data_IF_051528392137
#
_entry.id   IF_051528392137
#
_cell.length_a   1.000
_cell.length_b   1.000
_cell.length_c   1.000
_cell.angle_alpha   90.00
_cell.angle_beta   90.00
_cell.angle_gamma   90.00
#
_symmetry.space_group_name_H-M   'P 1'
#
loop_
_entity.id
_entity.type
_entity.pdbx_description
1 polymer ?
#
# COMPACT_ATOMS: atom_id res chain seq x y z
N UNK A 1 -2.14 -0.43 -9.93
CA UNK A 1 -2.62 -1.53 -10.93
C UNK A 1 -2.87 -0.37 -12.38
N UNK A 2 -2.67 0.57 -12.28
CA UNK A 2 -3.69 1.27 -13.81
C UNK A 2 -2.10 1.42 -14.83
N UNK A 3 -0.70 1.97 -13.32
CA UNK A 3 0.38 1.59 -14.59
C UNK A 3 0.81 0.77 -15.06
N UNK A 4 0.11 -0.77 -14.48
CA UNK A 4 0.58 -1.68 -15.38
C UNK A 4 -0.31 -2.13 -16.53
N UNK A 5 -1.18 -1.72 -16.64
CA UNK A 5 -2.44 -1.89 -18.05
C UNK A 5 -1.80 -1.36 -19.26
N UNK A 6 -1.05 -0.09 -18.88
CA UNK A 6 -0.22 0.40 -20.18
C UNK A 6 1.11 0.16 -20.02
N UNK A 7 1.74 -0.04 -19.28
CA UNK A 7 3.25 -0.81 -18.74
C UNK A 7 3.36 -1.70 -19.06
N UNK A 8 2.66 -2.90 -19.39
CA UNK A 8 2.33 -4.20 -19.87
C UNK A 8 2.39 -4.67 -21.60
N UNK A 9 1.67 -3.70 -21.57
CA UNK A 9 1.34 -3.44 -23.25
C UNK A 9 2.56 -2.72 -23.81
N UNK A 10 3.51 -1.61 -23.32
CA UNK A 10 4.82 -1.19 -23.61
C UNK A 10 5.85 -2.10 -23.76
N UNK A 11 5.52 -3.35 -22.86
CA UNK A 11 6.31 -4.05 -22.24
C UNK A 11 6.10 -4.98 -24.43
N UNK A 12 5.67 -5.75 -24.23
CA UNK A 12 5.10 -6.33 -25.32
C UNK A 12 5.48 -6.28 -26.63
N UNK A 13 5.51 -4.49 -26.78
CA UNK A 13 5.73 -3.64 -27.57
C UNK A 13 7.51 -3.59 -27.68
N UNK A 14 8.29 -4.32 -26.84
CA UNK A 14 9.69 -4.15 -27.20
C UNK A 14 10.32 -2.23 -26.27
N UNK A 15 9.57 -2.14 -25.60
CA UNK A 15 9.33 -0.47 -24.91
C UNK A 15 9.59 -1.01 -23.38
N UNK A 16 9.79 -1.71 -23.03
CA UNK A 16 9.61 -2.35 -21.57
C UNK A 16 10.73 -1.28 -20.92
N UNK A 17 11.70 -0.80 -21.45
CA UNK A 17 13.17 -0.15 -20.62
C UNK A 17 11.99 1.18 -20.52
N UNK A 18 11.28 1.74 -21.65
CA UNK A 18 11.10 2.98 -21.63
C UNK A 18 9.84 3.09 -20.60
N UNK A 19 9.18 2.15 -20.55
CA UNK A 19 8.24 1.77 -19.29
C UNK A 19 8.69 2.18 -18.22
N UNK A 20 9.40 1.55 -17.79
CA UNK A 20 10.23 1.06 -16.47
C UNK A 20 10.93 2.39 -16.04
N UNK A 21 11.38 3.24 -16.86
CA UNK A 21 12.55 4.52 -16.79
C UNK A 21 10.96 5.44 -16.61
N UNK A 22 10.50 5.67 -17.12
CA UNK A 22 9.20 6.70 -16.74
C UNK A 22 8.72 6.25 -15.71
N UNK A 23 8.85 5.28 -15.31
CA UNK A 23 8.02 4.79 -13.59
C UNK A 23 8.67 5.51 -12.71
N UNK A 24 10.51 4.72 -12.82
CA UNK A 24 11.02 5.35 -11.70
C UNK A 24 11.53 7.13 -11.90
N UNK A 25 11.87 7.28 -13.00
CA UNK A 25 11.68 8.62 -12.97
C UNK A 25 10.42 9.81 -12.97
N UNK A 26 9.32 9.12 -12.86
CA UNK A 26 8.09 9.64 -12.68
C UNK A 26 7.94 9.76 -10.64
N UNK A 27 8.32 8.02 -10.59
CA UNK A 27 8.29 8.29 -8.74
C UNK A 27 9.07 8.79 -8.05
N UNK A 28 10.52 9.60 -8.83
CA UNK A 28 11.63 10.31 -8.38
C UNK A 28 10.63 11.66 -8.12
N UNK A 29 10.48 12.13 -9.41
CA UNK A 29 10.03 13.57 -9.57
C UNK A 29 8.68 13.79 -8.52
N UNK A 30 7.71 12.52 -8.72
CA UNK A 30 6.24 12.65 -7.52
C UNK A 30 6.64 13.16 -6.10
N UNK A 31 7.81 11.71 -5.79
CA UNK A 31 8.03 11.46 -4.37
C UNK A 31 9.14 12.59 -4.21
N UNK A 32 9.51 13.42 -4.95
CA UNK A 32 10.04 14.61 -4.54
C UNK A 32 9.53 15.74 -3.97
N UNK A 33 8.34 16.08 -4.98
CA UNK A 33 7.05 17.32 -4.99
C UNK A 33 6.61 16.43 -3.83
N UNK A 34 5.79 15.52 -3.51
CA UNK A 34 4.99 14.86 -2.68
C UNK A 34 6.08 15.24 -0.98
N UNK A 35 6.94 14.58 -1.01
CA UNK A 35 7.79 14.92 0.22
C UNK A 35 8.10 16.38 0.58
N UNK A 36 8.22 17.41 -0.84
CA UNK A 36 8.19 18.84 0.21
C UNK A 36 6.87 18.66 0.88
N UNK A 37 5.94 18.68 -0.13
CA UNK A 37 4.42 19.20 0.58
C UNK A 37 4.33 18.56 1.64
N UNK A 38 4.86 17.15 2.18
CA UNK A 38 5.05 16.82 3.37
C UNK A 38 5.48 17.22 4.78
N UNK A 39 6.71 18.16 4.04
CA UNK A 39 7.50 18.73 5.00
C UNK A 39 6.71 19.85 5.92
N UNK A 40 6.20 20.94 4.68
CA UNK A 40 5.42 22.08 4.95
C UNK A 40 4.21 21.81 5.45
N UNK A 41 3.65 20.15 5.35
CA UNK A 41 1.77 20.14 5.60
C UNK A 41 1.90 19.39 7.02
N UNK A 42 2.60 18.79 7.37
CA UNK A 42 3.27 17.69 8.76
C UNK A 42 2.53 18.73 9.84
N UNK A 43 3.66 19.82 10.10
CA UNK A 43 3.68 20.54 11.56
C UNK A 43 2.70 21.54 11.26
N UNK A 44 1.51 21.96 10.01
CA UNK A 44 0.84 22.27 10.53
C UNK A 44 -0.93 21.64 11.35
N UNK A 45 -0.81 20.48 10.69
CA UNK A 45 -1.45 19.30 10.94
C UNK A 45 -1.34 18.48 12.11
N UNK A 46 0.11 18.70 12.55
CA UNK A 46 0.41 18.18 13.94
C UNK A 46 -0.28 19.41 14.82
N UNK A 47 0.20 20.35 15.19
CA UNK A 47 -0.46 21.28 15.47
C UNK A 47 -1.91 21.66 15.53
N UNK A 48 -2.57 20.92 14.77
CA UNK A 48 -4.24 21.56 14.62
C UNK A 48 -4.49 20.29 15.55
N UNK A 49 -4.04 19.07 15.57
CA UNK A 49 -4.00 17.49 15.67
C UNK A 49 -3.59 17.23 17.50
N UNK A 50 -2.45 18.61 18.05
CA UNK A 50 -2.71 18.53 19.33
C UNK A 50 -3.73 19.29 20.41
N UNK A 51 -4.99 19.67 19.75
CA UNK A 51 -6.46 20.51 20.03
C UNK A 51 -6.91 19.14 20.28
N UNK A 52 -7.14 18.07 19.57
CA UNK A 52 -7.96 17.18 19.30
C UNK A 52 -7.70 15.98 21.03
N UNK A 53 -9.43 15.85 21.00
CA UNK A 53 -9.67 15.12 22.25
C UNK A 53 -9.56 13.87 21.87
N UNK A 54 -9.77 12.48 22.61
CA UNK A 54 -10.08 11.39 22.53
C UNK A 54 -11.25 11.18 21.09
N UNK A 55 -12.36 11.59 22.24
CA UNK A 55 -13.78 11.84 21.36
C UNK A 55 -13.48 12.36 20.01
N UNK A 56 -12.73 13.39 19.64
CA UNK A 56 -12.42 13.94 18.36
C UNK A 56 -11.52 12.64 17.53
N UNK A 57 -10.61 12.42 18.29
CA UNK A 57 -9.67 10.64 17.10
C UNK A 57 -11.05 9.99 17.25
N UNK A 58 -11.99 9.38 17.61
CA UNK A 58 -12.82 8.52 17.30
C UNK A 58 -13.70 8.91 16.58
N UNK A 59 -14.64 10.30 16.88
CA UNK A 59 -15.24 10.51 15.95
C UNK A 59 -14.69 10.91 14.47
N UNK A 60 -13.58 11.10 14.61
CA UNK A 60 -12.76 11.16 12.60
C UNK A 60 -12.35 9.92 12.10
N UNK A 61 -11.77 8.87 13.37
CA UNK A 61 -11.46 7.70 12.64
C UNK A 61 -12.72 6.92 12.45
N UNK A 62 -13.37 6.52 12.84
CA UNK A 62 -14.63 5.73 12.54
C UNK A 62 -15.33 6.33 11.58
N UNK A 63 -15.48 7.37 10.63
CA UNK A 63 -16.19 7.65 9.86
C UNK A 63 -14.78 7.56 8.89
N UNK A 64 -13.52 7.57 8.56
CA UNK A 64 -12.11 7.57 7.77
C UNK A 64 -12.01 5.84 7.82
N UNK A 65 -12.74 4.81 8.40
CA UNK A 65 -12.27 3.66 8.48
C UNK A 65 -13.55 3.50 7.44
N UNK A 66 -14.85 3.91 7.49
CA UNK A 66 -16.22 3.43 7.25
C UNK A 66 -15.48 4.21 5.55
N UNK A 67 -15.45 5.55 5.16
CA UNK A 67 -14.84 5.76 3.81
C UNK A 67 -14.12 5.02 2.71
N UNK A 68 -12.51 5.13 3.70
CA UNK A 68 -11.87 3.44 3.18
C UNK A 68 -12.17 2.56 2.94
N UNK A 69 -13.21 2.01 3.59
CA UNK A 69 -14.03 0.62 3.75
C UNK A 69 -14.70 0.86 2.26
N UNK A 70 -15.54 1.36 2.24
CA UNK A 70 -16.41 1.90 1.03
C UNK A 70 -15.77 2.02 -0.05
N UNK A 71 -14.40 2.72 -0.02
CA UNK A 71 -13.86 3.38 -1.54
C UNK A 71 -12.87 1.82 -2.32
N UNK A 72 -12.78 1.29 -1.19
CA UNK A 72 -11.51 -0.10 -1.32
C UNK A 72 -12.37 -1.42 -1.83
N UNK A 73 -13.48 -1.44 -2.14
CA UNK A 73 -14.64 -2.52 -2.24
C UNK A 73 -15.06 -2.46 -3.93
N UNK A 74 -15.38 -3.08 -4.68
CA UNK A 74 -16.38 -3.39 -5.78
C UNK A 74 -17.93 -3.02 -4.95
N UNK A 75 -18.18 -3.51 -3.82
CA UNK A 75 -19.73 -3.78 -2.65
C UNK A 75 -19.15 -3.08 -1.14
N UNK A 76 -20.18 -2.29 -1.13
CA UNK A 76 -19.89 -1.73 0.18
C UNK A 76 -19.96 -2.75 1.31
N UNK A 77 -20.94 -3.89 1.24
CA UNK A 77 -21.50 -4.61 2.08
C UNK A 77 -20.25 -5.35 2.26
N UNK A 78 -19.68 -6.02 1.17
CA UNK A 78 -18.11 -6.90 1.30
C UNK A 78 -17.27 -6.11 1.92
N UNK A 79 -16.48 -4.95 1.73
CA UNK A 79 -15.62 -4.06 2.67
C UNK A 79 -16.02 -4.02 4.26
N UNK A 80 -17.61 -3.51 4.37
CA UNK A 80 -18.04 -3.64 5.69
C UNK A 80 -17.76 -4.82 6.31
N UNK A 81 -17.83 -6.01 5.66
CA UNK A 81 -17.89 -7.32 6.46
C UNK A 81 -16.55 -7.69 6.54
N UNK A 82 -15.80 -7.43 5.89
CA UNK A 82 -13.68 -7.26 5.85
C UNK A 82 -13.48 -6.56 7.11
N UNK A 83 -14.21 -5.45 7.00
CA UNK A 83 -13.98 -4.64 8.81
C UNK A 83 -14.16 -5.13 9.80
N UNK A 84 -15.57 -5.45 9.73
CA UNK A 84 -16.14 -6.22 10.89
C UNK A 84 -14.97 -7.39 10.84
N UNK A 85 -14.53 -8.50 10.13
CA UNK A 85 -13.70 -9.69 10.23
C UNK A 85 -12.23 -8.86 10.80
N UNK A 86 -12.06 -7.77 10.73
CA UNK A 86 -10.63 -7.12 10.90
C UNK A 86 -10.84 -6.80 12.49
N UNK A 87 -12.06 -5.65 12.32
CA UNK A 87 -12.09 -5.31 13.60
C UNK A 87 -12.40 -6.86 15.26
N UNK A 88 -13.42 -7.94 14.92
CA UNK A 88 -13.12 -9.19 15.35
C UNK A 88 -11.93 -9.50 16.08
N UNK A 89 -10.76 -9.68 14.49
CA UNK A 89 -9.40 -10.61 14.95
C UNK A 89 -8.49 -9.42 16.26
N UNK A 90 -8.88 -8.18 16.02
CA UNK A 90 -8.27 -7.08 16.86
C UNK A 90 -8.42 -6.83 18.08
N UNK A 91 -9.69 -7.59 18.54
CA UNK A 91 -10.80 -7.54 19.81
C UNK A 91 -10.24 -9.20 20.44
N UNK A 92 -9.27 -10.09 19.40
CA UNK A 92 -9.22 -10.93 20.33
C UNK A 92 -7.55 -10.93 21.22
N UNK A 93 -7.49 -11.52 22.31
CA UNK A 93 -6.73 -10.77 23.61
C UNK A 93 -7.44 -10.91 24.61
N UNK A 94 -6.64 -10.03 25.73
CA UNK A 94 -6.54 -9.60 26.85
C UNK A 94 -7.61 -7.96 26.57
N UNK A 95 -8.53 -7.59 27.20
CA UNK A 95 -9.24 -6.54 27.49
C UNK A 95 -8.25 -5.57 27.98
N UNK A 96 -7.87 -4.71 27.46
CA UNK A 96 -6.72 -3.67 27.74
C UNK A 96 -7.25 -2.66 29.41
N UNK A 97 -8.46 -2.62 29.96
CA UNK A 97 -9.17 -2.02 30.78
C UNK A 97 -9.34 -2.73 31.88
N UNK A 98 -9.91 -4.16 31.69
CA UNK A 98 -10.65 -4.84 32.78
C UNK A 98 -9.74 -6.41 32.76
N UNK A 99 -8.45 -6.31 31.79
CA UNK A 99 -7.66 -7.80 31.70
C UNK A 99 -8.22 -8.62 31.85
N UNK A 100 -10.00 -9.04 30.96
CA UNK A 100 -10.65 -10.11 30.75
C UNK A 100 -10.05 -10.80 29.33
N UNK A 101 -9.99 -12.05 29.35
CA UNK A 101 -9.72 -13.07 28.16
C UNK A 101 -11.34 -12.53 27.16
N UNK A 102 -10.48 -12.27 26.03
CA UNK A 102 -11.78 -11.81 24.92
C UNK A 102 -11.45 -13.11 23.41
N UNK A 103 -12.43 -14.05 23.11
CA UNK A 103 -12.05 -14.57 22.44
C UNK A 103 -10.98 -15.66 22.04
N UNK A 104 -10.44 -15.57 23.44
CA UNK A 104 -9.18 -16.56 23.26
C UNK A 104 -9.52 -18.19 23.31
N UNK A 105 -10.80 -18.35 22.83
CA UNK A 105 -10.92 -20.17 23.34
C UNK A 105 -10.68 -20.80 24.17
N UNK A 106 -10.22 -20.53 25.53
CA UNK A 106 -9.61 -21.24 26.52
C UNK A 106 -7.91 -21.33 26.42
N UNK A 107 -7.15 -20.90 25.39
CA UNK A 107 -5.93 -21.27 24.80
C UNK A 107 -5.09 -20.10 25.60
N UNK A 108 -4.14 -19.74 25.99
CA UNK A 108 -2.88 -19.03 26.83
C UNK A 108 -1.95 -18.21 25.33
N UNK A 109 -2.10 -19.27 24.56
CA UNK A 109 -1.25 -18.43 23.37
C UNK A 109 -2.40 -17.24 22.53
N UNK A 110 -3.35 -17.14 22.70
CA UNK A 110 -4.31 -16.13 22.03
C UNK A 110 -4.67 -14.54 23.48
N UNK A 111 -3.96 -14.57 24.46
CA UNK A 111 -3.95 -14.26 25.56
C UNK A 111 -3.19 -12.59 24.76
N UNK A 112 -2.56 -12.53 24.38
CA UNK A 112 -1.86 -11.79 24.00
C UNK A 112 -2.24 -10.99 22.80
N UNK A 113 -3.10 -12.21 22.02
CA UNK A 113 -4.52 -11.06 20.95
C UNK A 113 -3.69 -11.97 19.77
N UNK A 114 -4.00 -11.66 18.51
CA UNK A 114 -3.38 -11.86 17.17
C UNK A 114 -2.19 -11.05 16.76
N UNK A 115 -0.74 -11.00 16.66
CA UNK A 115 0.35 -10.20 16.43
C UNK A 115 -0.11 -10.17 14.54
N UNK A 116 -0.28 -8.22 14.62
CA UNK A 116 -0.72 -7.70 13.06
C UNK A 116 0.22 -8.51 12.09
N UNK A 117 1.73 -8.51 12.31
CA UNK A 117 2.46 -9.63 11.34
C UNK A 117 1.69 -10.36 11.01
N UNK A 118 1.87 -10.90 12.29
CA UNK A 118 1.08 -12.57 11.50
C UNK A 118 -0.48 -12.55 10.23
N UNK A 119 -0.76 -11.41 10.98
CA UNK A 119 -2.42 -11.06 9.89
C UNK A 119 -1.87 -10.81 8.58
N UNK A 120 -0.86 -9.59 8.57
CA UNK A 120 -0.36 -9.02 7.66
C UNK A 120 0.29 -10.19 6.58
N UNK A 121 0.88 -10.78 6.91
CA UNK A 121 2.41 -12.06 6.04
C UNK A 121 0.99 -13.28 5.81
N UNK A 122 -0.08 -13.80 6.74
CA UNK A 122 -1.29 -14.63 6.31
C UNK A 122 -2.13 -13.86 5.41
N UNK A 123 -2.77 -13.21 5.66
CA UNK A 123 -3.70 -11.93 4.32
C UNK A 123 -3.06 -11.78 2.98
N UNK A 124 -1.98 -11.20 2.98
CA UNK A 124 -1.10 -10.90 2.07
C UNK A 124 -0.28 -11.66 1.67
N UNK A 125 0.63 -12.16 1.87
CA UNK A 125 1.74 -13.28 1.35
C UNK A 125 0.98 -14.52 1.04
N UNK A 126 0.84 -15.18 1.74
CA UNK A 126 -0.10 -16.91 1.53
C UNK A 126 -1.24 -16.74 1.03
N UNK A 127 -1.59 -15.97 1.46
CA UNK A 127 -3.51 -15.64 0.54
C UNK A 127 -3.29 -15.46 -0.41
N UNK A 128 -2.52 -14.29 -1.27
CA UNK A 128 -1.93 -14.19 -2.47
C UNK A 128 -1.58 -15.29 -3.30
N UNK A 129 -0.71 -15.46 -2.19
CA UNK A 129 0.05 -16.89 -2.80
C UNK A 129 -1.05 -18.43 -3.62
N UNK A 130 -1.61 -18.72 -2.53
CA UNK A 130 -2.73 -19.45 -2.60
C UNK A 130 -3.90 -19.53 -4.05
N UNK A 131 -3.65 -18.14 -3.88
CA UNK A 131 -4.81 -17.45 -4.78
C UNK A 131 -4.26 -17.45 -6.04
N UNK A 132 -3.25 -16.94 -6.14
CA UNK A 132 -2.23 -17.00 -7.52
C UNK A 132 -1.99 -19.09 -8.33
N UNK A 133 -1.65 -19.74 -7.39
CA UNK A 133 -1.43 -21.00 -7.44
C UNK A 133 -2.82 -21.85 -7.80
N UNK A 134 -3.94 -21.15 -7.11
CA UNK A 134 -5.13 -21.92 -7.63
C UNK A 134 -5.51 -21.44 -9.40
N UNK A 135 -4.90 -20.69 -9.69
CA UNK A 135 -5.35 -19.90 -11.07
C UNK A 135 -4.12 -20.70 -12.16
N UNK A 136 -2.88 -20.83 -11.77
CA UNK A 136 -2.19 -21.41 -12.04
C UNK A 136 -2.18 -22.66 -13.08
N UNK A 137 -3.50 -23.65 -12.91
CA UNK A 137 -3.74 -24.84 -13.82
C UNK A 137 -4.93 -24.22 -14.63
N UNK A 138 -5.38 -23.08 -15.27
CA UNK A 138 -6.48 -23.01 -15.86
C UNK A 138 -5.85 -22.12 -16.63
N UNK A 139 -5.18 -21.23 -17.30
CA UNK A 139 -4.35 -20.21 -18.08
C UNK A 139 -2.68 -20.54 -18.08
N UNK A 140 -2.69 -21.57 -19.15
CA UNK A 140 -1.49 -21.33 -19.82
C UNK A 140 -0.95 -19.99 -20.36
N UNK A 141 -0.78 -19.02 -19.90
CA UNK A 141 -0.20 -18.05 -19.94
C UNK A 141 1.20 -18.25 -21.09
N UNK A 142 1.49 -17.95 -22.36
CA UNK A 142 2.68 -18.44 -22.94
C UNK A 142 3.63 -17.18 -22.05
N UNK A 143 5.09 -17.84 -22.20
CA UNK A 143 5.99 -17.40 -21.02
C UNK A 143 6.32 -16.22 -21.97
N UNK A 144 6.49 -15.12 -21.56
CA UNK A 144 6.69 -13.82 -22.06
C UNK A 144 7.81 -14.18 -22.70
N UNK A 145 6.82 -14.14 -24.05
CA UNK A 145 8.16 -14.18 -25.39
C UNK A 145 8.49 -12.36 -25.57
N UNK A 146 9.43 -12.33 -24.71
CA UNK A 146 10.68 -10.34 -24.78
C UNK A 146 11.13 -11.00 -26.07
N UNK A 147 10.22 -10.75 -27.72
CA UNK A 147 11.08 -11.01 -28.85
C UNK A 147 12.19 -10.21 -28.53
N UNK A 148 13.39 -11.57 -28.88
CA UNK A 148 15.08 -10.82 -29.02
C UNK A 148 14.93 -10.31 -30.01
N UNK A 149 14.33 -9.55 -30.58
CA UNK A 149 14.15 -8.53 -32.02
C UNK A 149 14.49 -6.66 -31.15
N UNK A 150 16.18 -6.85 -31.81
CA UNK A 150 16.47 -4.83 -31.35
C UNK A 150 15.74 -4.39 -29.83
N UNK A 151 16.34 -4.56 -28.55
CA UNK A 151 16.47 -3.78 -27.48
C UNK A 151 17.00 -2.24 -28.67
N UNK A 152 15.89 -1.30 -28.53
CA UNK A 152 16.05 -0.06 -28.83
C UNK A 152 17.03 0.60 -27.69
N UNK A 153 18.15 0.92 -27.93
CA UNK A 153 19.19 1.40 -27.00
C UNK A 153 18.72 2.55 -25.96
N UNK A 154 18.04 3.14 -26.10
CA UNK A 154 17.70 4.65 -25.07
C UNK A 154 16.41 4.44 -24.40
N UNK A 155 16.41 4.93 -22.87
CA UNK A 155 15.54 4.63 -21.82
C UNK A 155 14.31 5.79 -21.88
N UNK A 156 14.51 6.78 -22.59
CA UNK A 156 13.49 8.03 -23.11
C UNK A 156 14.50 8.58 -24.10
N UNK A 157 13.16 8.94 -25.42
CA UNK A 157 13.00 9.50 -26.35
C UNK A 157 12.85 10.91 -26.44
N UNK A 158 13.42 11.91 -26.66
CA UNK A 158 13.02 13.62 -26.26
C UNK A 158 11.27 13.87 -26.37
N UNK A 159 10.70 12.97 -27.52
CA UNK A 159 9.34 12.89 -27.31
C UNK A 159 8.61 12.13 -26.11
N UNK A 160 9.36 11.26 -25.94
CA UNK A 160 8.65 10.80 -24.40
C UNK A 160 8.78 11.41 -23.19
N UNK A 161 10.00 12.14 -23.35
CA UNK A 161 10.29 13.34 -21.56
C UNK A 161 9.04 14.43 -22.15
N UNK A 162 8.70 15.12 -23.46
CA UNK A 162 7.75 15.98 -23.95
C UNK A 162 6.15 15.38 -22.99
N UNK A 163 5.94 13.75 -23.29
CA UNK A 163 4.86 13.56 -23.23
C UNK A 163 4.60 13.33 -22.09
N UNK A 164 5.72 12.81 -20.93
CA UNK A 164 5.71 12.42 -19.65
C UNK A 164 5.51 13.51 -18.58
N UNK A 165 6.08 14.37 -18.72
CA UNK A 165 6.60 15.45 -17.59
C UNK A 165 4.62 16.47 -16.92
N UNK A 166 4.27 16.42 -18.17
CA UNK A 166 2.90 17.12 -17.89
C UNK A 166 2.27 16.26 -16.58
N UNK A 167 1.74 14.92 -17.58
CA UNK A 167 1.36 13.62 -16.51
C UNK A 167 1.70 13.53 -15.30
N UNK A 168 3.41 13.48 -15.13
CA UNK A 168 4.33 13.57 -13.77
C UNK A 168 3.67 14.55 -12.97
N UNK A 169 3.40 15.84 -13.22
CA UNK A 169 2.87 16.60 -12.30
C UNK A 169 1.50 16.87 -11.89
N UNK A 170 0.58 16.62 -12.95
CA UNK A 170 -0.87 16.51 -12.84
C UNK A 170 -1.48 15.14 -12.09
N UNK A 171 -0.62 13.90 -12.18
CA UNK A 171 -0.74 12.82 -10.99
C UNK A 171 -0.36 13.44 -9.61
N UNK A 172 1.36 14.13 -9.46
CA UNK A 172 1.48 14.55 -8.16
C UNK A 172 0.17 15.35 -7.41
N UNK A 173 -0.04 16.22 -8.47
CA UNK A 173 -1.49 17.06 -7.84
C UNK A 173 -2.31 16.03 -7.65
N UNK A 174 -3.32 15.35 -8.05
CA UNK A 174 -4.39 14.72 -7.41
C UNK A 174 -3.91 13.41 -6.71
N UNK A 175 -2.13 12.93 -6.86
CA UNK A 175 -2.16 11.87 -5.47
C UNK A 175 -1.79 12.36 -4.04
N UNK A 176 -1.06 13.36 -4.25
CA UNK A 176 -0.97 13.99 -2.78
C UNK A 176 -2.30 14.43 -1.49
N UNK A 177 -3.05 15.38 -2.15
CA UNK A 177 -3.91 15.51 -1.70
C UNK A 177 -5.04 14.35 -1.28
N UNK A 178 -5.38 13.80 -2.38
CA UNK A 178 -6.34 12.40 -2.43
C UNK A 178 -5.87 11.31 -1.20
N UNK A 179 -4.15 11.40 -1.06
CA UNK A 179 -3.61 10.41 -0.16
C UNK A 179 -3.73 11.23 1.41
N UNK A 180 -3.63 12.79 1.55
CA UNK A 180 -4.02 13.64 2.85
C UNK A 180 -5.23 13.00 3.51
N UNK A 181 -6.13 13.21 2.53
CA UNK A 181 -7.31 13.22 2.85
C UNK A 181 -8.06 11.49 3.60
N UNK A 182 -8.59 11.22 4.73
CA UNK A 182 -8.97 9.93 5.25
C UNK A 182 -10.12 9.70 4.50
N UNK A 183 -9.71 9.18 2.90
CA UNK A 183 -11.02 8.44 2.70
C UNK A 183 -10.39 8.49 1.41
N UNK A 184 -9.61 8.53 0.73
CA UNK A 184 -9.15 7.83 -0.43
C UNK A 184 -7.97 7.21 -0.44
N UNK A 185 -7.85 5.40 -0.55
CA UNK A 185 -6.95 4.93 -0.90
C UNK A 185 -6.07 5.17 -2.10
N UNK A 186 -4.72 4.75 -2.18
CA UNK A 186 -3.90 5.43 -3.34
C UNK A 186 -4.25 4.84 -4.94
N UNK A 187 -5.33 3.98 -4.66
CA UNK A 187 -5.74 3.24 -6.07
C UNK A 187 -7.12 4.69 -6.99
N UNK A 188 -7.96 4.81 -5.96
CA UNK A 188 -8.51 6.19 -6.83
C UNK A 188 -7.61 7.86 -7.51
N UNK A 189 -6.69 8.13 -6.62
CA UNK A 189 -6.14 9.26 -7.71
C UNK A 189 -5.60 8.36 -8.78
N UNK A 190 -4.84 6.85 -8.73
CA UNK A 190 -4.15 6.40 -9.52
C UNK A 190 -5.20 6.09 -10.86
N UNK A 191 -6.25 6.07 -10.67
CA UNK A 191 -7.75 5.92 -11.73
C UNK A 191 -8.42 6.82 -12.23
N UNK A 192 -8.70 7.67 -11.48
CA UNK A 192 -8.43 9.66 -11.91
C UNK A 192 -7.62 10.01 -12.71
N UNK A 193 -6.09 9.51 -12.23
CA UNK A 193 -5.37 10.07 -12.90
C UNK A 193 -5.08 9.49 -14.56
N UNK A 194 -5.45 8.18 -14.71
CA UNK A 194 -5.73 7.37 -15.76
C UNK A 194 -6.65 8.26 -16.50
N UNK A 195 -8.07 7.98 -16.00
CA UNK A 195 -8.82 8.51 -17.18
C UNK A 195 -8.96 9.89 -17.63
N UNK A 196 -7.93 10.84 -16.98
CA UNK A 196 -7.83 12.33 -17.43
C UNK A 196 -6.85 12.35 -18.12
N UNK A 197 -6.08 11.36 -18.54
CA UNK A 197 -4.77 11.23 -19.36
C UNK A 197 -5.16 10.77 -20.37
N UNK A 198 -6.09 9.36 -20.57
CA UNK A 198 -6.97 9.34 -21.29
C UNK A 198 -7.92 10.41 -22.16
N UNK A 199 -8.74 11.21 -21.18
CA UNK A 199 -9.30 11.75 -22.24
C UNK A 199 -8.90 12.89 -22.40
N UNK A 200 -7.17 13.58 -22.13
CA UNK A 200 -6.57 14.70 -22.49
C UNK A 200 -6.26 13.94 -23.48
N UNK A 201 -5.35 12.51 -24.08
CA UNK A 201 -4.97 12.34 -25.29
C UNK A 201 -5.89 12.09 -26.51
N UNK A 202 -7.49 11.32 -26.06
CA UNK A 202 -8.18 11.44 -26.89
C UNK A 202 -8.70 13.30 -27.65
N UNK A 203 -8.74 14.13 -26.72
CA UNK A 203 -8.76 15.08 -27.13
C UNK A 203 -7.81 16.10 -27.99
N UNK A 204 -6.15 15.55 -28.18
CA UNK A 204 -5.38 15.44 -28.63
C UNK A 204 -5.55 15.00 -29.73
N UNK A 205 -6.15 13.80 -30.76
CA UNK A 205 -6.32 12.62 -31.72
C UNK A 205 -5.03 11.92 -31.26
N UNK A 206 -4.55 11.61 -30.28
CA UNK A 206 -3.62 10.33 -29.87
C UNK A 206 -4.78 9.40 -29.23
N UNK A 207 -4.33 8.08 -30.17
CA UNK A 207 -5.72 6.88 -29.72
C UNK A 207 -4.36 5.74 -29.12
N UNK A 208 -3.53 5.84 -28.54
CA UNK A 208 -2.30 5.05 -28.04
C UNK A 208 -3.16 4.24 -26.64
N UNK A 209 -4.28 4.97 -26.16
CA UNK A 209 -4.21 4.34 -24.76
C UNK A 209 -5.24 2.87 -25.03
N UNK A 210 -4.46 1.80 -24.55
CA UNK A 210 -5.02 0.29 -24.53
C UNK A 210 -3.91 -0.08 -25.08
N UNK A 211 -2.77 0.29 -25.82
CA UNK A 211 -1.87 0.02 -26.83
C UNK A 211 -0.91 0.26 -26.39
N UNK A 212 -0.45 1.04 -25.07
CA UNK A 212 1.40 1.57 -24.46
C UNK A 212 1.30 3.01 -24.70
N UNK A 213 0.18 3.64 -24.34
CA UNK A 213 0.75 4.86 -24.07
C UNK A 213 1.09 5.30 -23.16
N UNK A 214 2.02 6.25 -23.05
CA UNK A 214 3.36 6.29 -22.23
C UNK A 214 2.40 7.62 -21.16
N UNK A 215 1.79 8.09 -21.76
CA UNK A 215 1.41 9.40 -20.42
C UNK A 215 -0.10 8.57 -19.19
N UNK A 216 -0.42 7.50 -19.80
CA UNK A 216 -1.33 6.47 -18.98
C UNK A 216 -0.36 5.54 -18.27
N UNK A 217 1.13 5.77 -18.24
CA UNK A 217 2.41 4.97 -16.95
C UNK A 217 2.02 6.28 -16.36
N UNK A 218 3.02 7.00 -16.71
CA UNK A 218 3.45 8.23 -16.35
C UNK A 218 2.49 8.97 -15.12
N UNK A 219 0.94 9.20 -15.67
CA UNK A 219 0.00 10.25 -14.76
C UNK A 219 -0.31 8.98 -13.87
N UNK A 220 -0.76 7.92 -13.74
CA UNK A 220 -0.90 6.90 -12.77
C UNK A 220 0.07 6.39 -11.78
N UNK A 221 1.09 6.77 -12.34
CA UNK A 221 2.57 6.17 -11.41
C UNK A 221 3.10 7.29 -10.43
N UNK A 222 2.72 8.85 -11.07
CA UNK A 222 2.68 9.84 -10.12
C UNK A 222 2.02 9.92 -9.29
N UNK A 223 0.45 9.88 -9.25
CA UNK A 223 -0.47 9.73 -8.95
C UNK A 223 -0.27 8.74 -7.68
N UNK A 224 -0.06 7.79 -7.17
CA UNK A 224 0.52 6.51 -6.68
C UNK A 224 1.54 6.73 -5.59
N UNK A 225 2.56 7.17 -6.43
CA UNK A 225 4.12 7.51 -5.39
C UNK A 225 3.65 8.79 -4.52
N UNK A 226 2.83 10.20 -4.85
CA UNK A 226 2.49 11.19 -4.38
C UNK A 226 1.41 11.31 -3.32
N UNK A 227 0.50 10.04 -3.43
CA UNK A 227 -0.37 9.84 -2.93
C UNK A 227 0.09 8.82 -1.60
N UNK A 228 1.28 8.10 -1.79
CA UNK A 228 1.74 7.69 -0.24
C UNK A 228 2.41 8.48 0.28
N UNK A 229 2.96 9.50 0.40
CA UNK A 229 3.79 11.05 0.71
C UNK A 229 2.55 11.78 1.54
N UNK A 230 1.27 11.62 1.11
CA UNK A 230 0.20 12.11 0.98
C UNK A 230 -0.31 11.36 2.18
N UNK A 231 -0.95 10.36 2.76
CA UNK A 231 -0.87 9.37 3.29
C UNK A 231 0.23 8.96 4.51
N UNK A 232 1.23 9.72 4.18
CA UNK A 232 2.28 9.56 5.91
C UNK A 232 1.69 11.11 6.71
N UNK A 233 0.91 11.97 5.76
CA UNK A 233 0.06 12.96 6.74
C UNK A 233 -0.47 12.61 7.90
N UNK A 234 -1.78 12.09 7.76
CA UNK A 234 -2.66 11.75 8.61
C UNK A 234 -2.10 10.68 9.80
N UNK A 235 -0.98 10.01 9.15
CA UNK A 235 -0.53 8.88 9.64
C UNK A 235 0.67 9.57 11.03
N UNK A 236 1.54 10.24 10.27
CA UNK A 236 2.20 10.78 11.59
C UNK A 236 1.77 11.71 12.25
N UNK A 237 0.29 12.28 12.07
CA UNK A 237 0.34 13.15 12.83
C UNK A 237 -0.81 13.04 13.25
N UNK A 238 -1.37 12.32 13.08
CA UNK A 238 -3.13 11.78 13.80
C UNK A 238 -3.27 10.55 14.25
N UNK A 239 -1.93 9.56 13.99
CA UNK A 239 -1.78 7.95 14.40
C UNK A 239 -3.30 7.29 12.92
N UNK A 240 -3.38 8.22 12.01
CA UNK A 240 -4.91 7.45 11.42
C UNK A 240 -3.95 7.03 9.69
N UNK A 241 -3.56 5.34 9.84
CA UNK A 241 -3.95 5.07 8.56
C UNK A 241 -4.87 5.13 7.43
N UNK A 242 -4.61 5.62 6.59
CA UNK A 242 -5.66 5.50 5.51
C UNK A 242 -5.55 4.99 4.44
N UNK A 243 -4.67 3.76 4.39
CA UNK A 243 -4.52 2.54 3.32
C UNK A 243 -4.18 1.44 4.24
N UNK A 244 -4.07 0.06 3.70
CA UNK A 244 -3.19 -1.12 3.86
C UNK A 244 -1.75 -0.46 4.73
N UNK A 245 -0.92 -0.18 3.14
CA UNK A 245 0.60 0.10 3.37
C UNK A 245 0.83 0.94 4.67
N UNK A 246 -0.24 2.08 4.86
CA UNK A 246 -0.05 3.24 5.98
C UNK A 246 -0.62 2.40 7.96
N UNK A 247 -1.64 1.33 7.37
CA UNK A 247 -1.79 0.36 8.48
C UNK A 247 -0.38 -0.39 8.90
N UNK A 248 0.08 -1.04 7.41
CA UNK A 248 1.33 -1.77 7.93
C UNK A 248 2.36 -1.20 8.34
N UNK A 249 2.68 0.07 8.16
CA UNK A 249 3.58 0.92 8.63
C UNK A 249 3.18 1.68 9.97
N UNK A 250 2.05 1.95 10.42
CA UNK A 250 1.31 1.76 11.85
C UNK A 250 1.90 0.99 12.65
N UNK A 251 1.80 -0.33 12.32
CA UNK A 251 2.04 -1.72 13.14
C UNK A 251 3.88 -1.81 13.21
N UNK A 252 4.38 -1.26 12.15
CA UNK A 252 5.80 -1.32 12.34
C UNK A 252 6.37 -0.43 13.68
N UNK A 253 5.93 1.03 13.30
CA UNK A 253 6.18 1.92 14.48
C UNK A 253 5.43 1.44 15.97
N UNK A 254 4.02 0.74 16.08
CA UNK A 254 4.05 -0.28 17.09
C UNK A 254 5.22 -1.04 17.74
N UNK A 255 5.97 -1.76 16.98
CA UNK A 255 7.13 -3.08 17.30
C UNK A 255 7.95 -2.42 17.63
N UNK A 256 8.76 -0.93 17.31
CA UNK A 256 9.51 0.24 17.42
C UNK A 256 9.10 1.00 18.94
N UNK A 257 7.77 0.72 19.49
CA UNK A 257 7.60 1.72 20.67
C UNK A 257 7.29 3.38 20.10
N UNK A 258 6.99 3.59 19.26
CA UNK A 258 7.04 4.53 18.66
C UNK A 258 5.52 5.16 17.86
N UNK A 259 4.93 5.48 18.50
CA UNK A 259 3.70 6.08 18.66
C UNK A 259 3.17 7.38 17.81
N UNK A 260 2.79 7.06 16.55
CA UNK A 260 2.35 8.17 15.70
C UNK A 260 1.25 9.09 16.42
N UNK A 261 1.39 10.45 16.14
CA UNK A 261 0.40 11.26 16.73
C UNK A 261 1.09 12.59 16.81
N UNK A 262 0.42 13.96 17.37
CA UNK A 262 0.49 15.07 17.42
C UNK A 262 1.91 15.07 18.29
N UNK A 263 2.00 14.00 19.38
CA UNK A 263 3.30 14.30 20.59
C UNK A 263 4.40 13.32 19.85
N UNK A 264 4.15 12.99 19.17
CA UNK A 264 5.30 12.46 17.84
C UNK A 264 5.98 13.55 17.82
N UNK A 265 5.63 14.80 16.92
CA UNK A 265 6.48 15.76 16.65
C UNK A 265 6.81 16.33 18.11
N UNK A 266 6.27 16.28 19.02
CA UNK A 266 7.00 16.73 20.42
C UNK A 266 7.91 16.24 20.91
N UNK A 267 7.73 14.67 21.20
CA UNK A 267 8.52 13.74 21.70
C UNK A 267 9.64 13.25 20.69
N UNK A 268 9.51 13.17 19.50
CA UNK A 268 10.20 12.33 19.14
C UNK A 268 10.56 12.98 17.49
N UNK A 269 10.24 15.08 17.73
CA UNK A 269 11.12 15.38 16.69
C UNK A 269 12.05 14.99 15.49
N UNK A 270 13.42 14.79 16.27
CA UNK A 270 14.61 14.03 15.85
C UNK A 270 13.93 12.81 14.59
N UNK A 271 13.35 11.93 15.28
CA UNK A 271 12.97 10.73 14.33
C UNK A 271 11.57 11.25 13.27
N UNK A 272 10.87 12.06 13.52
CA UNK A 272 10.12 12.27 12.47
C UNK A 272 10.69 13.28 11.17
N UNK A 273 11.98 14.25 11.75
CA UNK A 273 12.33 14.93 10.67
C UNK A 273 13.52 13.87 10.48
N UNK A 274 14.36 12.93 10.69
CA UNK A 274 14.61 12.00 10.20
C UNK A 274 14.31 11.14 9.02
N UNK A 275 13.08 10.70 9.25
CA UNK A 275 12.04 9.51 8.31
C UNK A 275 11.84 10.62 7.64
N UNK A 276 11.61 11.85 7.22
CA UNK A 276 11.06 12.56 6.33
C UNK A 276 12.23 12.93 5.45
N UNK A 277 13.52 13.15 6.02
CA UNK A 277 14.94 13.43 5.31
C UNK A 277 15.51 12.42 4.95
N UNK A 278 14.95 11.11 4.70
CA UNK A 278 14.94 9.25 4.96
C UNK A 278 14.70 9.68 3.70
N UNK A 279 13.26 10.31 3.16
CA UNK A 279 12.45 10.05 2.04
C UNK A 279 12.87 10.68 1.25
N UNK A 280 13.46 11.34 1.18
CA UNK A 280 14.40 12.41 0.18
C UNK A 280 15.30 11.82 -0.22
N UNK A 281 16.48 10.87 0.59
CA UNK A 281 17.64 10.30 0.29
C UNK A 281 17.05 8.83 -0.48
N UNK A 282 16.61 8.36 0.42
CA UNK A 282 15.43 7.42 -0.44
C UNK A 282 14.98 7.16 -1.85
N UNK A 283 14.37 8.27 -1.88
CA UNK A 283 13.60 8.52 -3.48
C UNK A 283 14.99 8.84 -4.34
N UNK A 284 15.96 9.44 -3.95
CA UNK A 284 17.64 9.41 -4.66
C UNK A 284 18.14 8.02 -4.99
N UNK A 285 18.19 7.52 -3.94
CA UNK A 285 18.92 6.27 -3.91
C UNK A 285 17.89 5.14 -5.09
N UNK A 286 17.00 5.19 -4.82
CA UNK A 286 15.96 4.69 -5.40
C UNK A 286 15.72 4.41 -6.90
N UNK A 287 16.09 6.03 -6.93
CA UNK A 287 16.22 6.44 -8.74
C UNK A 287 17.85 5.61 -9.26
N UNK A 288 18.62 5.89 -8.13
CA UNK A 288 19.78 5.41 -9.03
C UNK A 288 20.29 3.96 -9.17
N UNK A 289 19.00 3.52 -7.96
CA UNK A 289 19.43 2.02 -8.18
C UNK A 289 18.29 1.30 -9.00
N UNK A 290 16.94 1.78 -9.05
CA UNK A 290 16.32 1.35 -10.15
C UNK A 290 16.84 1.09 -11.38
N UNK A 291 16.98 2.06 -11.95
CA UNK A 291 17.39 2.08 -13.29
C UNK A 291 18.90 1.31 -13.86
N UNK A 292 19.65 0.91 -13.50
CA UNK A 292 20.40 -0.06 -13.03
C UNK A 292 20.08 -1.29 -13.29
N UNK A 293 18.88 -1.29 -12.16
CA UNK A 293 18.14 -3.22 -11.70
C UNK A 293 17.39 -3.02 -12.38
N UNK A 294 17.16 -2.21 -13.72
CA UNK A 294 15.86 -2.69 -14.81
C UNK A 294 16.27 -3.59 -15.46
N UNK A 295 17.55 -3.93 -15.53
CA UNK A 295 18.06 -5.27 -16.14
C UNK A 295 17.49 -6.64 -15.52
N UNK A 296 18.26 -6.55 -14.06
CA UNK A 296 17.41 -7.77 -13.21
C UNK A 296 16.14 -7.72 -13.35
N UNK A 297 15.58 -6.55 -12.97
CA UNK A 297 13.88 -7.39 -12.86
C UNK A 297 13.48 -7.56 -14.04
N UNK A 298 14.23 -7.25 -15.18
CA UNK A 298 12.90 -8.05 -16.29
C UNK A 298 13.92 -9.35 -16.18
N UNK A 299 15.11 -9.73 -15.91
CA UNK A 299 15.37 -11.09 -15.21
C UNK A 299 14.37 -12.44 -14.64
N UNK A 300 13.75 -11.27 -13.71
CA UNK A 300 12.92 -11.85 -13.03
C UNK A 300 11.48 -12.31 -13.70
N UNK A 301 11.19 -11.62 -14.51
CA UNK A 301 9.75 -11.79 -15.13
C UNK A 301 10.32 -13.10 -16.23
N UNK A 302 11.46 -13.89 -16.22
CA UNK A 302 11.63 -14.99 -16.77
C UNK A 302 11.36 -16.19 -15.60
N UNK A 303 11.65 -15.46 -14.43
CA UNK A 303 11.36 -16.87 -13.10
C UNK A 303 10.04 -17.67 -13.78
N UNK A 304 10.12 -18.90 -13.58
CA UNK A 304 8.56 -19.33 -13.80
C UNK A 304 7.83 -18.93 -12.25
N UNK A 305 6.60 -18.70 -12.49
CA UNK A 305 5.45 -18.30 -11.54
C UNK A 305 5.77 -19.71 -9.86
N UNK A 306 6.00 -20.55 -10.68
CA UNK A 306 5.72 -21.77 -9.01
C UNK A 306 6.63 -21.39 -8.38
N UNK A 307 8.17 -21.30 -8.81
CA UNK A 307 9.20 -20.73 -8.07
C UNK A 307 9.07 -19.36 -7.42
N UNK A 308 8.45 -18.84 -8.00
CA UNK A 308 8.58 -17.51 -7.58
C UNK A 308 7.89 -16.98 -6.10
N UNK A 309 6.48 -18.05 -6.38
CA UNK A 309 5.57 -18.37 -5.33
C UNK A 309 6.02 -19.00 -4.60
N UNK A 310 6.52 -20.12 -4.08
CA UNK A 310 7.13 -20.79 -3.48
C UNK A 310 8.05 -20.52 -2.43
N UNK A 311 8.49 -19.68 -2.99
CA UNK A 311 10.00 -19.30 -2.46
C UNK A 311 9.42 -17.56 -1.41
N UNK A 312 8.09 -17.18 -2.08
CA UNK A 312 7.83 -16.27 -1.02
C UNK A 312 6.83 -16.80 0.04
N UNK A 313 5.83 -18.19 -0.44
CA UNK A 313 5.66 -18.67 0.93
C UNK A 313 6.84 -18.99 1.98
N UNK A 314 7.92 -19.90 1.59
CA UNK A 314 9.30 -20.16 2.27
C UNK A 314 9.29 -19.31 3.17
N UNK A 315 9.78 -17.67 2.51
CA UNK A 315 10.00 -16.74 2.99
C UNK A 315 9.38 -15.70 4.53
N UNK A 316 7.88 -15.92 4.00
CA UNK A 316 7.09 -15.83 4.77
C UNK A 316 6.73 -16.63 5.91
N UNK A 317 7.20 -18.16 5.79
CA UNK A 317 6.92 -19.08 7.01
C UNK A 317 8.15 -18.64 7.46
N UNK A 318 9.49 -18.52 7.40
CA UNK A 318 10.22 -18.18 7.76
C UNK A 318 10.45 -16.62 8.62
N UNK A 319 9.80 -16.09 7.96
CA UNK A 319 9.52 -14.66 8.92
C UNK A 319 8.78 -15.02 9.72
N UNK A 320 7.76 -15.19 9.79
CA UNK A 320 6.68 -15.62 10.98
C UNK A 320 7.25 -16.06 12.27
N UNK A 321 8.06 -17.17 11.37
CA UNK A 321 8.86 -17.96 12.74
C UNK A 321 9.93 -16.92 13.34
N UNK A 322 11.05 -16.89 12.49
CA UNK A 322 11.71 -15.82 12.98
C UNK A 322 11.93 -14.67 14.12
N UNK A 323 10.43 -14.13 14.55
CA UNK A 323 9.84 -13.12 14.84
C UNK A 323 9.49 -13.72 16.55
N UNK A 324 8.79 -14.47 16.34
CA UNK A 324 8.40 -15.55 17.81
C UNK A 324 9.07 -16.79 18.02
N UNK A 325 9.94 -16.97 17.17
CA UNK A 325 10.12 -18.65 17.16
C UNK A 325 9.41 -19.43 17.50
N UNK A 326 7.97 -19.19 17.07
CA UNK A 326 7.02 -20.33 17.48
C UNK A 326 6.13 -21.21 16.25
N UNK A 327 6.19 -22.20 16.29
CA UNK A 327 5.30 -23.02 15.22
C UNK A 327 3.85 -22.97 14.65
N UNK A 328 3.23 -22.46 16.16
CA UNK A 328 2.36 -22.05 16.38
C UNK A 328 1.54 -20.72 15.65
N UNK A 329 2.20 -19.94 15.34
CA UNK A 329 1.87 -18.57 14.74
C UNK A 329 2.49 -18.42 13.24
N UNK A 330 3.16 -19.88 12.43
CA UNK A 330 3.05 -20.14 11.21
C UNK A 330 2.16 -20.74 10.99
N UNK A 331 1.08 -21.59 12.04
CA UNK A 331 0.42 -22.34 11.56
C UNK A 331 -1.16 -21.46 11.25
N UNK A 332 -0.86 -20.43 12.12
CA UNK A 332 -1.75 -18.92 12.32
C UNK A 332 -1.96 -18.51 10.86
N UNK A 333 -0.47 -18.11 11.04
CA UNK A 333 -0.41 -17.22 9.56
C UNK A 333 -1.14 -18.55 8.30
N UNK A 334 -0.95 -19.60 8.31
CA UNK A 334 -1.32 -20.19 6.69
C UNK A 334 -3.12 -20.58 6.94
N UNK A 335 -3.54 -20.56 8.60
CA UNK A 335 -4.80 -20.63 8.49
C UNK A 335 -5.27 -19.07 8.20
N UNK A 336 -5.07 -18.17 8.76
CA UNK A 336 -5.04 -16.76 7.89
C UNK A 336 -4.95 -16.09 6.62
N UNK A 337 -3.88 -17.13 5.87
CA UNK A 337 -3.73 -17.18 4.29
C UNK A 337 -4.67 -18.15 4.21
N UNK A 338 -5.65 -19.03 4.48
CA UNK A 338 -6.51 -19.76 3.72
C UNK A 338 -7.76 -19.06 3.27
N UNK A 339 -7.80 -17.80 4.68
CA UNK A 339 -9.11 -17.06 4.98
C UNK A 339 -8.78 -15.88 3.82
N UNK A 340 -7.47 -15.23 3.90
CA UNK A 340 -6.68 -14.20 2.52
C UNK A 340 -7.14 -15.27 0.99
N UNK A 341 -6.78 -16.05 1.41
CA UNK A 341 -7.19 -17.49 -0.29
C UNK A 341 -8.83 -16.93 -0.80
N UNK A 342 -9.80 -17.65 0.11
CA UNK A 342 -11.12 -17.18 -0.24
C UNK A 342 -12.06 -15.58 -0.22
N UNK A 343 -11.18 -14.73 0.78
CA UNK A 343 -11.60 -13.61 0.63
C UNK A 343 -10.96 -12.71 -0.57
N UNK A 344 -10.21 -12.91 -1.49
CA UNK A 344 -9.89 -12.96 -2.84
C UNK A 344 -10.33 -13.69 -3.91
N UNK A 345 -11.25 -14.99 -3.66
CA UNK A 345 -12.03 -15.62 -4.45
C UNK A 345 -12.66 -15.46 -4.97
N UNK A 346 -13.68 -14.79 -3.42
CA UNK A 346 -14.88 -13.90 -3.33
C UNK A 346 -15.36 -12.24 -3.50
N UNK A 347 -13.95 -12.10 -3.82
CA UNK A 347 -13.42 -10.58 -3.81
C UNK A 347 -14.37 -9.77 -2.63
N UNK A 348 -13.45 -10.18 -1.48
CA UNK A 348 -13.78 -9.68 -0.43
C UNK A 348 -12.67 -8.74 -0.20
N UNK A 349 -12.38 -6.91 0.14
CA UNK A 349 -11.33 -6.38 -0.16
C UNK A 349 -10.83 -6.59 1.53
N UNK A 350 -9.24 -6.76 1.46
CA UNK A 350 -8.40 -7.52 2.31
C UNK A 350 -7.53 -6.16 2.97
N UNK A 351 -7.79 -4.81 2.53
CA UNK A 351 -7.42 -3.58 3.24
C UNK A 351 -8.23 -4.03 4.61
N UNK A 352 -9.61 -3.37 4.45
CA UNK A 352 -10.38 -3.30 5.13
C UNK A 352 -10.19 -4.25 6.35
N UNK A 353 -9.83 -5.33 6.64
CA UNK A 353 -9.40 -6.24 7.72
C UNK A 353 -8.30 -5.91 8.69
N UNK A 354 -7.01 -5.74 7.48
CA UNK A 354 -6.58 -4.91 8.39
C UNK A 354 -5.76 -3.81 8.64
N UNK A 355 -6.77 -2.89 8.66
CA UNK A 355 -7.48 -1.47 8.91
C UNK A 355 -8.22 -1.77 10.51
N UNK A 356 -9.16 -2.84 10.31
CA UNK A 356 -10.12 -3.29 11.75
C UNK A 356 -9.00 -3.91 12.73
N UNK A 357 -8.05 -4.58 12.09
CA UNK A 357 -7.63 -5.05 13.24
C UNK A 357 -6.70 -4.25 14.14
N UNK A 358 -6.05 -3.04 13.05
CA UNK A 358 -5.15 -2.43 14.04
C UNK A 358 -5.95 -1.26 14.68
N UNK A 359 -6.90 -0.55 14.29
CA UNK A 359 -7.59 0.72 14.56
C UNK A 359 -8.56 0.23 15.30
N UNK A 360 -9.08 -1.02 15.17
CA UNK A 360 -10.14 -1.72 16.02
C UNK A 360 -9.78 -1.13 18.02
N UNK A 361 -8.65 -1.80 18.16
CA UNK A 361 -8.18 -1.99 19.46
C UNK A 361 -8.28 0.05 20.09
N UNK A 362 -7.58 0.63 18.92
CA UNK A 362 -6.94 2.15 19.74
C UNK A 362 -8.14 2.70 19.75
N UNK A 363 -9.59 2.83 19.09
CA UNK A 363 -10.83 2.95 18.65
C UNK A 363 -11.71 2.21 19.94
N UNK A 364 -11.02 1.35 20.62
CA UNK A 364 -12.35 0.65 22.01
C UNK A 364 -11.32 1.57 23.27
N UNK A 365 -10.03 1.57 23.30
CA UNK A 365 -9.13 2.38 24.18
C UNK A 365 -9.75 4.26 23.97
N UNK A 366 -10.13 4.68 22.94
CA UNK A 366 -10.25 5.80 22.69
C UNK A 366 -11.87 6.07 23.20
N UNK A 367 -12.44 5.45 23.10
CA UNK A 367 -13.91 5.60 23.52
C UNK A 367 -14.21 4.91 25.31
N UNK A 368 -13.57 4.23 25.29
CA UNK A 368 -14.10 3.58 27.00
C UNK A 368 -12.84 4.40 28.02
N UNK A 369 -12.54 5.27 27.76
CA UNK A 369 -11.58 6.02 28.74
C UNK A 369 -12.76 7.15 29.59
N UNK A 370 -13.94 7.34 28.74
CA UNK A 370 -15.29 8.33 28.88
C UNK A 370 -16.41 7.84 29.17
N UNK A 371 -16.33 6.21 29.95
CA UNK A 371 -17.99 6.00 30.50
C UNK A 371 -17.85 5.11 31.39
#
# INVERSE_FOLDING_TARGET
MATAIQGHKMALKGRARAALATVAIGSFVAGTISTVLLTFVAKPIGELASHFQATDYFAITLPAMVAVTALVGHSLVRGLLSLTVGLFIGLIGLDSLTGAPRYTFGTLRLLDGVDVVIVIVGLFAIGETLHVASKLRSTPEPPAVLERGRLRTGYLNKSDWGRSWAPWLRGTALGFPFGAIPSGGAEVPTFLSYSIERRRARKKGRDEFGDGAIEGVAGPEAANNASFSGVLVPLLTLGLPTSATAAVMLAAFQIFNVQPGPQLFEDQSTLVWTLIASLYVGNLILLIMNLPLIQIWVQVLKVPQPLLYAGILVFACLGVYSLSGSGYEVLLALLIGVVGFFMRKLDFPIAPVILGVILGPAMEEQSAGHW
#
